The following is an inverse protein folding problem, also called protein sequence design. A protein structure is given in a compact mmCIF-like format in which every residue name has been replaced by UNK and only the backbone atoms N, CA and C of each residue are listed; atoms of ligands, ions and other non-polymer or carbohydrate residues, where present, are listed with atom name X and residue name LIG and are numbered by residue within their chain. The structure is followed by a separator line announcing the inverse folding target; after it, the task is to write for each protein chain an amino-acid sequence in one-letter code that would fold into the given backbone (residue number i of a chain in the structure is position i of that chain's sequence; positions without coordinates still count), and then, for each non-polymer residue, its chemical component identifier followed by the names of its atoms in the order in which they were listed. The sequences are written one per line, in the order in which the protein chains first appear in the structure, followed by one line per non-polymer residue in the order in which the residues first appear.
data_IF_539541547545
#
_entry.id   IF_539541547545
#
_cell.length_a   1.000
_cell.length_b   1.000
_cell.length_c   1.000
_cell.angle_alpha   90.00
_cell.angle_beta   90.00
_cell.angle_gamma   90.00
#
_symmetry.space_group_name_H-M   'P 1'
#
loop_
_entity.id
_entity.type
_entity.pdbx_description
1 polymer ?
#
# COMPACT_ATOMS: atom_id res chain seq x y z
N UNK A 1 58.93 25.09 -26.35
CA UNK A 1 59.37 24.38 -27.82
C UNK A 1 58.53 23.31 -27.86
N UNK A 2 57.81 23.43 -29.12
CA UNK A 2 56.64 22.56 -29.65
C UNK A 2 55.42 22.84 -29.29
N UNK A 3 54.33 23.74 -30.08
CA UNK A 3 53.50 23.85 -31.24
C UNK A 3 52.57 22.11 -31.65
N UNK A 4 51.17 22.66 -31.20
CA UNK A 4 50.31 22.52 -32.97
C UNK A 4 50.18 21.10 -33.58
N UNK A 5 48.37 21.30 -33.18
CA UNK A 5 47.43 21.39 -34.11
C UNK A 5 45.93 21.07 -33.03
N UNK A 6 45.03 21.68 -32.97
CA UNK A 6 43.66 22.42 -34.22
C UNK A 6 43.08 21.34 -35.46
N UNK A 7 42.18 21.04 -34.68
CA UNK A 7 40.41 20.49 -35.68
C UNK A 7 39.21 20.73 -34.42
N UNK A 8 39.01 22.04 -35.11
CA UNK A 8 37.45 22.12 -34.99
C UNK A 8 36.68 21.58 -35.96
N UNK A 9 35.41 20.71 -35.96
CA UNK A 9 34.60 20.94 -36.88
C UNK A 9 33.04 21.39 -36.47
N UNK A 10 32.70 22.37 -37.14
CA UNK A 10 31.78 22.50 -37.09
C UNK A 10 30.59 21.92 -38.05
N UNK A 11 29.18 21.67 -38.51
CA UNK A 11 28.49 22.12 -39.48
C UNK A 11 27.31 21.64 -38.70
N UNK A 12 26.00 22.02 -38.80
CA UNK A 12 25.28 23.27 -39.64
C UNK A 12 23.84 23.13 -39.17
N UNK A 13 22.97 23.92 -39.32
CA UNK A 13 21.72 24.47 -38.76
C UNK A 13 20.63 23.91 -39.61
N UNK A 14 19.71 22.87 -38.76
CA UNK A 14 18.32 23.70 -39.83
C UNK A 14 17.05 23.40 -38.66
N UNK A 15 16.70 25.00 -38.44
CA UNK A 15 15.59 25.13 -37.77
C UNK A 15 14.52 25.01 -39.16
N UNK A 16 12.98 23.83 -38.95
CA UNK A 16 12.35 24.29 -39.43
C UNK A 16 11.30 24.27 -38.78
N UNK A 17 9.97 24.99 -39.33
CA UNK A 17 8.46 25.09 -38.22
C UNK A 17 7.46 25.32 -38.80
N UNK A 18 6.41 24.63 -37.95
CA UNK A 18 4.74 25.09 -38.30
C UNK A 18 4.73 23.63 -38.79
N UNK A 19 3.23 23.05 -38.45
CA UNK A 19 1.79 23.14 -38.02
C UNK A 19 0.79 22.14 -37.62
N UNK A 20 -0.31 22.21 -36.68
CA UNK A 20 -1.01 21.33 -36.20
C UNK A 20 -1.64 20.70 -37.79
N UNK A 21 -2.11 19.82 -37.37
CA UNK A 21 -3.41 19.28 -37.85
C UNK A 21 -3.52 18.15 -37.69
N UNK A 22 -5.41 18.15 -36.91
CA UNK A 22 -6.08 17.42 -36.18
C UNK A 22 -6.74 16.42 -37.32
N UNK A 23 -6.78 15.30 -37.47
CA UNK A 23 -7.34 13.91 -37.67
C UNK A 23 -8.70 13.87 -36.65
N UNK A 24 -9.52 14.36 -37.02
CA UNK A 24 -11.00 13.87 -35.93
C UNK A 24 -11.35 12.75 -37.07
N UNK A 25 -11.69 11.59 -36.15
CA UNK A 25 -12.41 10.78 -36.88
C UNK A 25 -13.52 10.47 -35.22
N UNK A 26 -14.21 10.51 -34.72
CA UNK A 26 -15.27 10.09 -33.96
C UNK A 26 -15.92 8.36 -34.45
N UNK A 27 -16.61 7.51 -34.23
CA UNK A 27 -17.39 7.13 -32.42
C UNK A 27 -17.37 6.04 -32.26
N UNK A 28 -17.03 5.55 -31.15
CA UNK A 28 -17.24 5.03 -30.88
C UNK A 28 -17.23 4.78 -29.02
N UNK A 29 -18.28 4.91 -28.23
CA UNK A 29 -18.14 5.17 -26.48
C UNK A 29 -17.84 3.90 -25.78
N UNK A 30 -16.56 3.90 -25.52
CA UNK A 30 -16.35 2.73 -24.25
C UNK A 30 -15.66 3.83 -23.20
N UNK A 31 -16.20 4.28 -21.95
CA UNK A 31 -15.94 4.40 -20.79
C UNK A 31 -14.39 4.96 -20.68
N UNK A 32 -14.64 6.22 -20.59
CA UNK A 32 -13.94 7.38 -19.67
C UNK A 32 -13.80 6.42 -17.77
N UNK A 33 -13.08 5.77 -17.32
CA UNK A 33 -13.14 5.37 -16.16
C UNK A 33 -11.14 5.51 -15.52
N UNK A 34 -10.61 5.60 -16.28
CA UNK A 34 -8.98 5.58 -15.72
C UNK A 34 -8.13 6.69 -16.53
N UNK A 35 -8.78 7.57 -16.30
CA UNK A 35 -7.87 8.85 -16.57
C UNK A 35 -7.10 9.64 -15.98
N UNK A 36 -5.97 9.05 -15.44
CA UNK A 36 -5.11 10.09 -14.67
C UNK A 36 -4.47 9.41 -13.37
N UNK A 37 -4.90 8.11 -13.31
CA UNK A 37 -3.81 7.58 -11.84
C UNK A 37 -2.94 6.08 -12.69
N UNK A 38 -2.02 6.58 -12.20
CA UNK A 38 -0.75 5.52 -12.44
C UNK A 38 -1.79 4.06 -12.61
N UNK A 39 -2.25 3.27 -13.59
CA UNK A 39 -2.15 1.80 -13.18
C UNK A 39 -0.78 1.18 -13.05
N UNK A 40 0.15 1.24 -13.44
CA UNK A 40 0.99 0.43 -12.85
C UNK A 40 1.39 -0.45 -12.06
N UNK A 41 1.24 -2.25 -12.64
CA UNK A 41 1.18 -2.84 -11.70
C UNK A 41 2.51 -2.91 -10.82
N UNK A 42 2.53 -3.58 -9.75
CA UNK A 42 4.08 -3.38 -8.59
C UNK A 42 4.48 -5.20 -8.98
N UNK A 43 3.91 -5.62 -9.64
CA UNK A 43 4.36 -7.10 -10.05
C UNK A 43 3.33 -7.46 -11.08
N UNK A 44 3.90 -8.42 -11.78
CA UNK A 44 3.22 -9.07 -12.63
C UNK A 44 2.42 -10.38 -12.63
N UNK A 45 2.25 -10.73 -11.03
CA UNK A 45 1.56 -12.00 -10.59
C UNK A 45 2.62 -12.11 -8.99
N UNK A 46 1.58 -12.87 -8.35
CA UNK A 46 1.95 -13.36 -7.11
C UNK A 46 3.22 -14.22 -7.08
N UNK A 47 3.85 -15.25 -7.70
CA UNK A 47 4.96 -15.56 -8.22
C UNK A 47 5.73 -14.65 -8.20
N UNK A 48 5.74 -13.78 -9.24
CA UNK A 48 6.85 -12.74 -9.31
C UNK A 48 7.10 -12.12 -8.24
N UNK A 49 6.03 -11.46 -7.39
CA UNK A 49 5.82 -10.91 -6.44
C UNK A 49 6.59 -11.42 -4.93
N UNK A 50 6.45 -12.89 -5.08
CA UNK A 50 7.18 -13.64 -3.92
C UNK A 50 8.41 -13.64 -3.92
N UNK A 51 9.03 -13.86 -4.96
CA UNK A 51 10.64 -14.12 -5.44
C UNK A 51 11.33 -12.97 -5.48
N UNK A 52 11.00 -12.01 -6.02
CA UNK A 52 11.63 -10.20 -5.56
C UNK A 52 11.59 -10.17 -4.01
N UNK A 53 10.57 -10.74 -2.98
CA UNK A 53 10.57 -10.22 -1.79
C UNK A 53 11.52 -11.45 -0.66
N UNK A 54 11.84 -12.64 -1.55
CA UNK A 54 12.76 -13.76 -1.18
C UNK A 54 14.22 -13.16 -1.87
N UNK A 55 14.26 -12.41 -2.84
CA UNK A 55 15.90 -12.19 -3.17
C UNK A 55 16.11 -10.43 -2.12
N UNK A 56 15.11 -9.92 -1.66
CA UNK A 56 15.82 -8.68 -0.97
C UNK A 56 16.16 -9.11 0.26
N UNK A 57 17.57 -8.09 0.16
CA UNK A 57 17.80 -8.74 1.59
C UNK A 57 17.64 -7.55 2.86
N UNK A 58 16.71 -6.77 2.96
CA UNK A 58 15.97 -6.29 3.83
C UNK A 58 15.25 -7.23 4.60
N UNK A 59 14.50 -8.34 4.11
CA UNK A 59 14.20 -9.52 4.91
C UNK A 59 15.07 -10.79 5.83
N UNK A 60 14.53 -10.96 7.03
CA UNK A 60 14.76 -11.70 7.24
C UNK A 60 14.50 -13.16 6.78
N UNK A 61 15.54 -13.77 7.15
CA UNK A 61 15.45 -15.62 6.37
C UNK A 61 14.11 -15.85 7.29
N UNK A 62 13.56 -15.45 8.49
CA UNK A 62 11.87 -16.30 8.61
C UNK A 62 11.12 -16.07 8.09
N UNK A 63 10.73 -15.02 8.00
CA UNK A 63 10.07 -14.07 6.43
C UNK A 63 9.83 -15.01 5.01
N UNK A 64 11.03 -15.16 4.76
CA UNK A 64 11.40 -15.97 3.55
C UNK A 64 11.15 -17.43 3.61
N UNK A 65 11.20 -17.90 4.75
CA UNK A 65 10.80 -19.72 4.78
C UNK A 65 9.62 -19.71 4.47
N UNK A 66 8.62 -18.40 5.18
CA UNK A 66 6.73 -18.44 4.61
C UNK A 66 6.84 -18.38 3.75
N UNK A 67 7.36 -17.24 3.27
CA UNK A 67 6.96 -16.48 1.54
C UNK A 67 7.64 -17.99 0.64
N UNK A 68 8.70 -19.24 0.82
CA UNK A 68 8.91 -20.05 -0.18
C UNK A 68 7.54 -21.59 0.07
N UNK A 69 7.58 -21.41 1.31
CA UNK A 69 5.84 -22.35 1.42
C UNK A 69 4.81 -21.84 0.75
N UNK A 70 4.49 -20.39 0.63
CA UNK A 70 3.56 -20.22 0.15
C UNK A 70 3.22 -20.49 -1.87
N UNK A 71 4.81 -19.88 -2.25
CA UNK A 71 4.75 -20.45 -3.77
C UNK A 71 4.26 -22.14 -4.29
N UNK A 72 4.34 -22.73 -2.66
CA UNK A 72 3.62 -24.15 -3.10
C UNK A 72 2.56 -24.09 -3.16
N UNK A 73 1.68 -23.02 -2.57
CA UNK A 73 0.49 -23.07 -2.29
C UNK A 73 -0.28 -21.68 -3.21
N UNK A 74 -0.25 -21.43 -4.40
CA UNK A 74 -0.28 -20.64 -5.28
C UNK A 74 -0.37 -19.04 -4.42
N UNK A 75 0.47 -18.80 -3.87
CA UNK A 75 0.94 -17.59 -2.56
C UNK A 75 0.08 -17.17 -1.78
N UNK A 76 -0.83 -18.52 -1.48
CA UNK A 76 -1.35 -18.35 -0.13
C UNK A 76 -0.26 -18.48 1.03
N UNK A 77 -0.81 -17.36 2.21
CA UNK A 77 -0.04 -17.66 3.76
C UNK A 77 -0.77 -17.73 3.87
N UNK A 78 -0.76 -19.20 4.89
CA UNK A 78 -1.88 -19.35 6.16
C UNK A 78 -1.97 -18.68 7.03
N UNK A 79 -3.21 -18.74 7.57
CA UNK A 79 -3.41 -17.49 8.36
C UNK A 79 -2.51 -17.77 10.22
N UNK A 80 -2.78 -19.14 10.25
CA UNK A 80 -1.56 -19.69 11.50
C UNK A 80 0.09 -18.70 11.23
N UNK A 81 0.47 -18.80 9.94
CA UNK A 81 1.58 -18.01 9.82
C UNK A 81 1.88 -16.63 9.93
N UNK A 82 0.58 -15.95 9.33
CA UNK A 82 0.55 -15.13 9.44
C UNK A 82 0.28 -13.87 10.92
N UNK A 83 -0.34 -14.45 11.55
CA UNK A 83 -0.64 -14.93 12.87
C UNK A 83 0.28 -14.58 13.91
N UNK A 84 1.48 -15.35 13.72
CA UNK A 84 2.31 -16.04 14.24
C UNK A 84 3.74 -14.88 14.00
N UNK A 85 3.57 -14.65 12.78
CA UNK A 85 4.55 -12.96 11.98
C UNK A 85 4.44 -12.13 13.15
N UNK A 86 3.14 -11.61 12.80
CA UNK A 86 2.28 -10.53 13.69
C UNK A 86 2.75 -10.54 14.70
N UNK A 87 2.83 -11.87 15.62
CA UNK A 87 3.32 -11.79 17.32
C UNK A 87 4.36 -11.31 17.39
N UNK A 88 5.14 -12.40 16.48
CA UNK A 88 6.85 -12.11 16.41
C UNK A 88 6.88 -10.55 16.58
N UNK A 89 6.67 -9.53 15.60
CA UNK A 89 6.62 -8.61 15.27
C UNK A 89 6.44 -7.57 16.89
N UNK A 90 5.36 -7.59 17.63
CA UNK A 90 5.19 -7.28 19.26
C UNK A 90 5.75 -7.41 19.75
N UNK A 91 6.47 -8.92 19.97
CA UNK A 91 7.56 -9.63 20.64
C UNK A 91 9.08 -8.52 20.30
N UNK A 92 9.19 -8.55 19.38
CA UNK A 92 10.74 -7.56 18.69
C UNK A 92 10.20 -5.88 19.59
N UNK A 93 9.65 -5.65 20.08
CA UNK A 93 9.16 -4.33 20.04
C UNK A 93 9.31 -4.15 21.67
N UNK A 94 8.73 -5.30 22.42
CA UNK A 94 8.80 -5.74 23.87
C UNK A 94 10.69 -5.94 24.27
N UNK A 95 11.26 -7.26 23.26
CA UNK A 95 12.67 -7.04 23.49
C UNK A 95 13.25 -5.78 23.48
N UNK A 96 12.91 -4.64 22.62
CA UNK A 96 13.49 -3.12 22.63
C UNK A 96 13.08 -2.82 23.69
N UNK A 97 12.61 -2.87 24.78
CA UNK A 97 12.45 -2.11 25.84
C UNK A 97 10.75 -1.94 25.71
N UNK A 98 10.18 -1.74 24.72
CA UNK A 98 8.53 -0.85 24.84
C UNK A 98 7.49 -1.75 25.48
N UNK A 99 6.29 -1.62 25.95
CA UNK A 99 5.39 -2.10 26.28
C UNK A 99 4.62 -3.22 24.95
N UNK A 100 4.15 -4.19 25.26
CA UNK A 100 3.49 -4.47 24.18
C UNK A 100 2.65 -4.21 23.39
N UNK A 101 2.17 -3.45 21.91
CA UNK A 101 1.59 -3.03 20.92
C UNK A 101 0.06 -3.56 20.96
N UNK A 102 -1.04 -2.63 20.98
CA UNK A 102 -2.37 -3.82 20.98
C UNK A 102 -2.47 -4.52 19.93
N UNK A 103 -3.36 -5.21 20.09
CA UNK A 103 -3.43 -6.40 18.59
C UNK A 103 -4.93 -5.98 17.63
N UNK A 104 -4.42 -4.67 17.25
CA UNK A 104 -5.22 -4.19 16.21
C UNK A 104 -5.86 -4.60 15.42
N UNK A 105 -6.94 -5.59 14.67
CA UNK A 105 -6.91 -6.64 14.05
C UNK A 105 -8.64 -6.30 13.77
N UNK A 106 -8.50 -6.20 12.09
CA UNK A 106 -9.90 -5.93 11.51
C UNK A 106 -10.22 -7.09 10.55
N UNK A 107 -11.20 -7.83 10.82
CA UNK A 107 -11.40 -8.79 9.87
C UNK A 107 -10.67 -9.64 9.51
N UNK A 108 -9.32 -10.20 10.19
CA UNK A 108 -8.33 -10.92 10.10
C UNK A 108 -7.50 -10.44 9.51
N UNK A 109 -7.17 -8.79 9.66
CA UNK A 109 -5.78 -7.73 8.69
C UNK A 109 -5.36 -7.09 9.88
N UNK A 110 -4.09 -7.89 10.26
CA UNK A 110 -3.65 -7.22 11.68
C UNK A 110 -3.13 -5.65 11.16
N UNK A 111 -3.02 -4.68 12.23
CA UNK A 111 -2.07 -3.26 11.78
C UNK A 111 -1.02 -2.85 12.66
N UNK A 112 -0.34 -2.78 12.00
CA UNK A 112 0.80 -1.79 12.59
C UNK A 112 0.28 -1.04 13.78
N UNK A 113 0.92 -0.46 14.73
CA UNK A 113 0.41 1.36 15.65
C UNK A 113 1.07 1.91 14.48
N UNK A 114 -0.50 2.43 14.10
CA UNK A 114 -0.53 3.60 13.49
C UNK A 114 -0.65 5.10 13.74
N UNK A 115 -1.15 4.61 15.52
CA UNK A 115 -1.06 5.61 16.52
C UNK A 115 -0.76 5.58 17.51
N UNK A 116 1.16 5.70 17.92
CA UNK A 116 1.97 5.92 18.88
C UNK A 116 1.53 7.27 19.73
N UNK A 117 1.35 6.84 20.72
CA UNK A 117 1.55 8.07 21.94
C UNK A 117 2.59 8.73 21.52
N UNK A 118 2.83 9.86 21.42
CA UNK A 118 4.06 10.65 21.64
C UNK A 118 4.50 11.23 22.72
N UNK A 119 3.24 11.34 23.75
CA UNK A 119 3.31 11.69 25.11
C UNK A 119 4.37 11.36 26.35
N UNK A 120 5.43 12.20 26.98
CA UNK A 120 6.46 12.36 27.49
C UNK A 120 7.64 11.66 26.67
N UNK A 121 7.61 11.57 25.70
CA UNK A 121 8.77 11.31 24.92
C UNK A 121 10.03 12.70 24.57
N UNK A 122 10.88 12.82 24.70
CA UNK A 122 11.44 13.82 23.85
C UNK A 122 11.50 13.33 22.28
N UNK A 123 12.13 14.63 21.31
CA UNK A 123 11.58 14.23 19.84
C UNK A 123 13.36 12.87 19.52
N UNK A 124 14.48 12.44 20.24
CA UNK A 124 14.87 11.86 19.84
C UNK A 124 14.74 10.52 20.38
N UNK A 125 13.97 10.24 21.69
CA UNK A 125 13.55 8.80 22.07
C UNK A 125 12.20 8.80 20.41
N UNK A 126 11.19 9.37 20.25
CA UNK A 126 10.11 9.57 19.72
C UNK A 126 11.02 9.46 18.12
N UNK A 127 12.05 9.42 17.36
CA UNK A 127 12.74 9.01 16.49
C UNK A 127 13.32 7.91 16.22
N UNK A 128 14.13 7.04 17.70
CA UNK A 128 14.43 6.06 17.73
C UNK A 128 13.37 4.65 17.64
N UNK A 129 12.09 5.84 18.54
CA UNK A 129 10.75 4.31 18.40
C UNK A 129 10.60 4.18 16.73
N UNK A 130 10.25 5.44 16.09
CA UNK A 130 9.99 5.09 14.62
C UNK A 130 11.26 4.55 13.83
N UNK A 131 12.46 4.64 14.03
CA UNK A 131 13.44 3.43 13.92
C UNK A 131 12.87 2.04 13.89
N UNK A 132 12.60 2.13 15.51
CA UNK A 132 12.35 0.26 15.79
C UNK A 132 11.29 -0.23 15.47
N UNK A 133 9.96 0.86 15.52
CA UNK A 133 8.74 -0.17 14.49
C UNK A 133 9.43 -0.32 13.48
N UNK A 134 9.74 0.22 12.22
CA UNK A 134 10.10 0.06 11.06
C UNK A 134 11.15 -0.97 10.92
N UNK A 135 12.54 -1.01 11.80
CA UNK A 135 13.19 -2.19 11.77
C UNK A 135 12.51 -3.66 12.28
N UNK A 136 11.80 -3.32 13.15
CA UNK A 136 10.92 -4.75 13.55
C UNK A 136 9.99 -5.44 12.84
N UNK A 137 9.33 -4.22 12.42
CA UNK A 137 8.28 -4.52 11.05
C UNK A 137 9.22 -5.15 9.61
N UNK A 138 9.98 -5.30 9.14
CA UNK A 138 11.19 -5.14 7.79
C UNK A 138 11.58 -6.54 8.60
N UNK A 139 11.51 -6.57 9.77
CA UNK A 139 12.69 -8.08 9.89
C UNK A 139 11.87 -9.11 10.34
N UNK A 140 9.79 -8.69 11.13
CA UNK A 140 9.30 -9.73 11.37
C UNK A 140 8.05 -9.95 10.29
N UNK A 141 7.44 -9.07 9.45
CA UNK A 141 6.35 -9.20 9.25
C UNK A 141 5.92 -8.46 7.98
N UNK A 142 6.66 -7.47 7.35
CA UNK A 142 6.70 -6.97 6.35
C UNK A 142 5.89 -7.84 5.16
N UNK A 143 7.13 -8.42 4.59
CA UNK A 143 7.01 -9.62 3.58
C UNK A 143 5.93 -10.44 3.37
N UNK A 144 5.90 -10.90 4.54
CA UNK A 144 4.00 -11.74 4.92
C UNK A 144 2.99 -11.10 4.52
N UNK A 145 2.88 -9.41 5.29
CA UNK A 145 1.92 -9.13 5.26
C UNK A 145 1.67 -8.12 3.87
N UNK A 146 2.84 -8.07 3.10
CA UNK A 146 2.21 -7.21 1.92
C UNK A 146 1.34 -8.51 1.09
N UNK A 147 2.25 -9.76 1.13
CA UNK A 147 1.63 -10.82 -0.05
C UNK A 147 -0.03 -11.42 0.18
N UNK A 148 0.24 -11.64 2.06
CA UNK A 148 -0.96 -11.79 2.29
C UNK A 148 -2.29 -10.87 1.93
N UNK A 149 -1.58 -9.11 2.05
CA UNK A 149 -3.39 -8.45 1.70
C UNK A 149 -3.27 -8.54 -0.02
N UNK A 150 -2.27 -8.20 -0.51
CA UNK A 150 -2.09 -8.50 -2.04
C UNK A 150 -2.97 -9.39 -2.30
N UNK A 151 -2.92 -10.49 -2.05
CA UNK A 151 -4.02 -11.91 -2.73
C UNK A 151 -5.07 -11.46 -2.01
N UNK A 152 -5.70 -11.00 -0.76
CA UNK A 152 -6.94 -10.55 -0.41
C UNK A 152 -7.80 -9.35 -1.28
N UNK A 153 -6.90 -7.99 -1.61
CA UNK A 153 -7.32 -7.10 -1.48
C UNK A 153 -7.21 -6.11 -3.02
N UNK A 154 -5.82 -7.02 -3.48
CA UNK A 154 -5.26 -6.35 -4.72
C UNK A 154 -4.53 -7.32 -5.47
N UNK A 155 -5.09 -8.93 -6.07
CA UNK A 155 -4.62 -9.45 -6.64
C UNK A 155 -4.69 -9.25 -8.28
N UNK A 156 -4.62 -7.77 -8.45
CA UNK A 156 -4.31 -7.30 -9.75
C UNK A 156 -2.87 -6.51 -9.97
N UNK A 157 -2.36 -6.24 -8.15
CA UNK A 157 -1.45 -5.98 -7.91
C UNK A 157 -1.06 -4.15 -8.27
N UNK A 158 -2.26 -3.32 -8.45
CA UNK A 158 -2.15 -1.75 -8.58
C UNK A 158 -1.39 -1.73 -7.86
N UNK A 159 -0.58 -0.39 -8.62
CA UNK A 159 0.58 0.17 -7.63
C UNK A 159 -0.27 1.52 -7.23
N UNK A 160 -1.76 2.54 -7.52
CA UNK A 160 -2.28 2.76 -6.63
C UNK A 160 -3.59 1.98 -5.62
N UNK A 161 -3.67 2.51 -4.90
CA UNK A 161 -4.11 2.14 -3.48
C UNK A 161 -5.72 2.43 -3.72
N UNK A 162 -5.72 2.99 -4.22
CA UNK A 162 -7.50 3.53 -4.39
C UNK A 162 -7.87 3.05 -5.32
N UNK A 163 -7.11 2.35 -6.36
CA UNK A 163 -7.65 1.77 -7.42
C UNK A 163 -7.81 0.52 -6.97
N UNK A 164 -7.13 -0.22 -6.45
CA UNK A 164 -7.06 -1.40 -5.97
C UNK A 164 -8.01 -1.49 -4.90
N UNK A 165 -8.54 -0.13 -3.79
CA UNK A 165 -9.74 -0.42 -3.18
C UNK A 165 -11.14 -0.20 -4.15
N UNK A 166 -11.51 0.48 -4.75
CA UNK A 166 -12.25 0.29 -6.04
C UNK A 166 -12.01 -1.17 -6.71
N UNK A 167 -11.69 -1.50 -6.94
CA UNK A 167 -11.47 -2.87 -7.74
C UNK A 167 -12.15 -3.90 -7.03
N UNK A 168 -11.35 -4.09 -5.34
CA UNK A 168 -12.15 -5.18 -4.37
C UNK A 168 -12.97 -4.85 -4.25
N UNK A 169 -14.00 -3.53 -4.15
CA UNK A 169 -15.35 -3.32 -3.90
C UNK A 169 -16.38 -3.89 -4.90
N UNK A 170 -15.95 -3.66 -6.41
CA UNK A 170 -16.36 -4.34 -7.31
C UNK A 170 -16.45 -5.74 -7.51
N UNK A 171 -15.22 -5.98 -7.45
CA UNK A 171 -15.20 -8.20 -7.56
C UNK A 171 -15.98 -8.43 -6.27
N UNK A 172 -16.37 -7.84 -5.13
CA UNK A 172 -17.01 -8.33 -4.40
C UNK A 172 -18.97 -7.86 -4.43
N UNK A 173 -19.00 -6.86 -5.45
CA UNK A 173 -20.10 -6.61 -5.32
C UNK A 173 -20.80 -5.88 -4.42
N UNK A 174 -19.92 -4.58 -3.79
CA UNK A 174 -20.24 -3.89 -2.63
C UNK A 174 -20.98 -2.33 -2.87
N UNK A 175 -20.16 -2.48 -4.43
CA UNK A 175 -20.78 -1.02 -5.28
C UNK A 175 -21.78 -1.42 -7.02
N UNK A 176 -22.29 -0.35 -6.77
CA UNK A 176 -22.73 -0.33 -8.39
C UNK A 176 -21.51 -0.38 -9.34
N UNK A 177 -21.56 -1.22 -10.49
CA UNK A 177 -20.85 -1.43 -11.40
C UNK A 177 -20.73 0.33 -12.37
N UNK A 178 -20.99 1.24 -11.90
CA UNK A 178 -20.99 2.75 -12.43
C UNK A 178 -20.15 3.16 -11.41
N UNK A 179 -19.78 2.95 -10.18
CA UNK A 179 -18.92 3.58 -8.98
C UNK A 179 -17.59 3.81 -9.49
N UNK A 180 -17.18 4.65 -9.65
CA UNK A 180 -16.18 5.19 -9.98
C UNK A 180 -15.10 5.67 -9.36
N UNK A 181 -13.83 5.35 -9.59
CA UNK A 181 -12.32 5.92 -8.47
C UNK A 181 -12.56 7.97 -8.39
N UNK A 182 -13.33 8.75 -9.29
CA UNK A 182 -13.76 9.93 -9.11
C UNK A 182 -14.46 10.16 -7.91
N UNK A 183 -15.52 9.07 -7.61
CA UNK A 183 -16.70 9.42 -6.84
C UNK A 183 -16.32 8.60 -5.59
N UNK A 184 -15.17 7.81 -5.29
CA UNK A 184 -14.59 7.91 -4.11
C UNK A 184 -13.52 8.78 -3.84
N UNK A 185 -12.93 9.00 -4.64
CA UNK A 185 -12.15 10.44 -4.38
C UNK A 185 -12.85 11.43 -3.05
N UNK A 186 -14.26 11.69 -4.28
CA UNK A 186 -14.87 12.43 -4.24
C UNK A 186 -15.80 12.08 -2.04
N UNK A 187 -15.83 11.07 -2.44
CA UNK A 187 -16.37 10.21 -0.84
C UNK A 187 -15.32 10.76 0.29
N UNK A 188 -14.20 10.15 -0.01
CA UNK A 188 -12.71 9.99 0.42
C UNK A 188 -12.61 11.44 1.35
N UNK A 189 -12.32 12.70 -0.12
CA UNK A 189 -12.26 13.50 0.39
C UNK A 189 -13.31 14.77 1.31
N UNK A 190 -14.66 14.07 1.35
CA UNK A 190 -16.16 14.29 2.06
C UNK A 190 -15.63 14.02 3.64
N UNK A 191 -15.27 13.05 3.55
CA UNK A 191 -14.70 12.15 4.75
C UNK A 191 -13.66 12.67 5.77
N UNK A 192 -12.37 13.04 4.87
CA UNK A 192 -11.36 13.34 5.79
C UNK A 192 -11.37 15.13 6.04
N UNK A 193 -12.62 15.75 5.44
CA UNK A 193 -12.85 16.77 6.35
C UNK A 193 -14.04 17.25 7.48
N UNK A 194 -14.41 15.86 7.67
CA UNK A 194 -15.77 15.81 8.40
C UNK A 194 -15.19 15.50 9.87
N UNK A 195 -15.54 15.51 10.82
CA UNK A 195 -14.87 15.75 12.44
C UNK A 195 -16.04 15.35 13.42
N UNK A 196 -17.09 14.78 12.46
CA UNK A 196 -18.09 14.34 13.23
C UNK A 196 -18.18 12.76 13.39
N UNK A 197 -18.87 11.83 14.11
CA UNK A 197 -18.93 10.93 14.71
C UNK A 197 -19.52 10.02 13.24
N UNK A 198 -20.38 10.82 12.24
CA UNK A 198 -21.14 10.16 11.03
C UNK A 198 -20.23 10.81 9.79
N UNK A 199 -18.66 10.43 9.91
CA UNK A 199 -17.22 10.96 8.93
C UNK A 199 -17.78 9.58 8.00
N UNK A 200 -18.13 8.41 8.29
CA UNK A 200 -18.19 7.13 7.22
C UNK A 200 -20.05 7.11 6.75
N UNK A 201 -20.67 7.68 7.43
CA UNK A 201 -21.92 8.27 6.17
C UNK A 201 -21.62 8.65 4.62
N UNK A 202 -20.45 9.70 4.48
CA UNK A 202 -19.85 10.17 3.36
C UNK A 202 -20.01 9.11 2.28
N UNK A 203 -19.55 7.77 2.55
CA UNK A 203 -19.27 6.89 1.58
C UNK A 203 -20.63 6.09 0.88
N UNK A 204 -20.37 5.86 -0.16
CA UNK A 204 -22.28 5.29 -0.94
C UNK A 204 -21.86 4.15 -0.62
N UNK A 205 -20.95 3.19 0.09
CA UNK A 205 -20.51 1.32 0.37
C UNK A 205 -21.46 1.37 1.73
N UNK A 206 -21.18 0.12 2.45
CA UNK A 206 -21.69 0.18 3.94
C UNK A 206 -20.61 -0.37 3.86
N UNK A 207 -19.85 0.60 5.13
CA UNK A 207 -18.54 0.22 5.66
C UNK A 207 -17.87 -0.81 6.99
N UNK A 208 -19.24 -1.16 6.95
CA UNK A 208 -19.35 -2.44 8.30
C UNK A 208 -19.66 -3.64 7.74
N UNK A 209 -19.76 -3.81 6.55
CA UNK A 209 -19.93 -4.97 5.54
C UNK A 209 -18.36 -5.89 5.86
N UNK A 210 -18.63 -6.98 6.04
CA UNK A 210 -17.24 -7.89 6.64
C UNK A 210 -15.67 -7.24 5.35
N UNK A 211 -16.72 -7.95 3.74
CA UNK A 211 -15.94 -7.62 2.80
C UNK A 211 -15.70 -6.27 2.53
N UNK A 212 -16.95 -5.17 2.84
CA UNK A 212 -15.45 -4.14 2.44
C UNK A 212 -15.01 -3.92 3.90
N UNK A 213 -14.73 -4.40 4.79
CA UNK A 213 -13.59 -4.17 6.18
C UNK A 213 -12.13 -5.26 5.00
N UNK A 214 -12.11 -6.06 4.74
CA UNK A 214 -11.33 -6.87 4.11
C UNK A 214 -10.77 -5.51 3.33
N UNK A 215 -11.72 -4.93 1.95
CA UNK A 215 -10.80 -4.32 1.07
C UNK A 215 -10.07 -3.33 1.70
N UNK A 216 -10.85 -2.11 2.30
CA UNK A 216 -10.33 -1.38 2.79
C UNK A 216 -9.17 -1.63 3.68
N UNK A 217 -8.75 -2.56 5.04
CA UNK A 217 -7.94 -3.06 5.70
C UNK A 217 -7.06 -3.23 4.52
N UNK A 218 -6.73 -3.83 3.38
CA UNK A 218 -5.57 -4.62 2.58
C UNK A 218 -5.65 -3.11 1.69
N UNK A 219 -6.22 -2.44 1.65
CA UNK A 219 -5.88 -1.69 0.11
C UNK A 219 -6.09 0.09 0.85
N UNK A 220 -6.49 0.28 1.60
CA UNK A 220 -6.85 1.32 2.33
C UNK A 220 -7.07 1.92 3.16
N UNK A 221 -5.66 0.90 4.22
CA UNK A 221 -5.80 0.58 5.78
C UNK A 221 -5.94 2.07 6.71
N UNK A 222 -5.52 3.39 6.14
CA UNK A 222 -5.76 4.68 6.60
C UNK A 222 -7.19 5.21 6.73
N UNK A 223 -8.25 4.78 6.50
CA UNK A 223 -9.24 4.70 6.32
C UNK A 223 -10.08 4.09 7.56
N UNK A 224 -9.26 3.43 8.52
CA UNK A 224 -9.90 2.11 9.63
C UNK A 224 -8.71 2.89 10.52
N UNK A 225 -7.97 4.19 10.54
CA UNK A 225 -7.26 4.17 11.83
C UNK A 225 -7.80 4.78 13.06
N UNK A 226 -9.38 5.55 12.68
CA UNK A 226 -10.26 5.69 13.76
C UNK A 226 -10.86 4.73 14.47
N UNK A 227 -10.75 3.31 14.35
CA UNK A 227 -11.10 2.11 14.94
C UNK A 227 -9.99 1.87 15.74
N UNK A 228 -8.76 2.30 15.52
CA UNK A 228 -7.49 1.42 16.11
C UNK A 228 -7.09 2.05 17.79
N UNK A 229 -6.70 1.03 18.40
CA UNK A 229 -6.27 1.34 19.63
C UNK A 229 -5.07 2.21 19.82
N UNK A 230 -4.99 3.04 20.44
CA UNK A 230 -3.44 4.13 20.32
C UNK A 230 -2.52 3.32 21.52
N UNK A 231 -1.05 2.73 20.77
CA UNK A 231 -0.62 2.58 21.67
C UNK A 231 0.40 3.55 22.63
N UNK A 232 0.45 2.86 23.61
CA UNK A 232 1.53 3.81 24.63
C UNK A 232 2.35 2.94 24.96
N UNK A 233 3.72 3.33 24.51
CA UNK A 233 5.07 2.26 24.23
C UNK A 233 5.59 2.53 25.63
N UNK A 234 5.47 3.20 26.30
CA UNK A 234 5.82 2.96 27.71
C UNK A 234 5.20 3.33 28.72
N UNK A 235 4.05 2.61 28.72
CA UNK A 235 3.28 2.40 30.09
C UNK A 235 2.09 3.79 30.03
#
# INVERSE_FOLDING_TARGET
MKSIRRTLSLITIITCVISMTACSKGDATSNNGISGADTGKFASGMTDLIDSLVENDQYDESQKRVLRAALQHDGEIPYASYSAAWESYRQCLVDKGYTKPPQNLINGIYFAPAYVSSEGLTEEQNRKLNDDINACRDARVAAIDLVYRTKLGNPEFYGDPEVALVDCLHRKNLVPQNYTIDQYRKESGLYMNDTSEHAFDRFSFDINDSDTLTCMATTAPTLLQPRLEIWKPLG
#
